data_IF_610223864324
#
_entry.id   IF_610223864324
#
_cell.length_a   1.000
_cell.length_b   1.000
_cell.length_c   1.000
_cell.angle_alpha   90.00
_cell.angle_beta   90.00
_cell.angle_gamma   90.00
#
_symmetry.space_group_name_H-M   'P 1'
#
loop_
_entity.id
_entity.type
_entity.pdbx_description
1 polymer ?
#
# COMPACT_ATOMS: atom_id res chain seq x y z
N UNK A 1 -11.34 16.99 -37.80
CA UNK A 1 -11.83 16.04 -37.96
C UNK A 1 -11.46 14.98 -36.96
N UNK A 2 -12.21 14.46 -35.97
CA UNK A 2 -12.03 13.43 -34.71
C UNK A 2 -11.37 12.37 -35.22
N UNK A 3 -9.95 11.69 -35.00
CA UNK A 3 -9.88 10.37 -35.30
C UNK A 3 -10.59 9.36 -34.33
N UNK A 4 -12.02 8.94 -34.41
CA UNK A 4 -12.63 8.06 -33.61
C UNK A 4 -11.73 6.74 -33.99
N UNK A 5 -11.26 6.09 -33.11
CA UNK A 5 -10.90 4.82 -33.31
C UNK A 5 -11.89 3.83 -33.35
N UNK A 6 -12.15 2.90 -33.57
CA UNK A 6 -13.38 2.23 -34.31
C UNK A 6 -12.98 0.70 -32.86
N UNK A 7 -14.71 0.73 -32.17
CA UNK A 7 -14.46 -0.36 -31.03
C UNK A 7 -13.90 -1.35 -31.40
N UNK A 8 -12.59 -1.65 -31.51
CA UNK A 8 -12.22 -3.22 -31.52
C UNK A 8 -12.66 -3.76 -30.37
N UNK A 9 -13.85 -4.96 -30.44
CA UNK A 9 -14.41 -5.74 -29.77
C UNK A 9 -13.11 -6.86 -30.21
N UNK A 10 -13.03 -7.56 -29.01
CA UNK A 10 -12.09 -8.79 -28.77
C UNK A 10 -12.10 -10.19 -30.19
N UNK A 11 -13.25 -10.08 -30.42
CA UNK A 11 -13.68 -11.17 -31.82
C UNK A 11 -12.79 -10.49 -32.64
N UNK A 12 -12.68 -9.18 -33.20
CA UNK A 12 -11.56 -9.50 -34.08
C UNK A 12 -10.29 -9.66 -34.21
N UNK A 13 -9.48 -9.83 -33.48
CA UNK A 13 -8.19 -10.46 -32.79
C UNK A 13 -8.18 -11.88 -33.10
N UNK A 14 -8.96 -12.59 -33.41
CA UNK A 14 -9.08 -13.62 -33.36
C UNK A 14 -9.39 -14.12 -34.79
N UNK A 15 -10.38 -13.67 -35.42
CA UNK A 15 -10.34 -13.55 -37.26
C UNK A 15 -9.26 -13.04 -37.83
N UNK A 16 -8.69 -12.16 -37.24
CA UNK A 16 -7.20 -11.68 -37.50
C UNK A 16 -5.93 -12.95 -37.49
N UNK A 17 -6.32 -13.15 -36.56
CA UNK A 17 -5.03 -14.47 -35.66
C UNK A 17 -4.96 -16.32 -36.81
N UNK A 18 -6.38 -16.22 -37.03
CA UNK A 18 -6.73 -17.49 -38.38
C UNK A 18 -6.36 -17.08 -39.32
N UNK A 19 -6.68 -16.09 -39.81
CA UNK A 19 -5.77 -15.57 -41.55
C UNK A 19 -4.03 -15.36 -41.55
N UNK A 20 -3.64 -14.90 -40.21
CA UNK A 20 -2.09 -15.12 -40.37
C UNK A 20 -1.60 -16.84 -39.93
N UNK A 21 -1.96 -17.59 -39.54
CA UNK A 21 -1.79 -18.80 -39.85
C UNK A 21 -1.15 -19.48 -41.08
N UNK A 22 -0.09 -20.26 -41.32
CA UNK A 22 0.74 -20.79 -42.36
C UNK A 22 -0.31 -22.08 -42.81
N UNK A 23 -0.31 -22.26 -44.04
CA UNK A 23 -1.39 -23.28 -44.93
C UNK A 23 -0.67 -24.57 -44.13
N UNK A 24 -1.82 -25.42 -43.66
CA UNK A 24 -1.49 -26.55 -43.19
C UNK A 24 -0.91 -26.65 -41.32
N UNK A 25 -0.98 -25.57 -41.06
CA UNK A 25 -0.83 -25.03 -39.76
C UNK A 25 -2.41 -25.47 -38.94
N UNK A 26 -2.84 -25.19 -37.73
CA UNK A 26 -3.94 -25.00 -36.63
C UNK A 26 -4.10 -24.20 -35.72
N UNK A 27 -4.61 -22.64 -36.01
CA UNK A 27 -4.49 -21.77 -34.91
C UNK A 27 -4.52 -22.18 -33.56
N UNK A 28 -4.77 -23.45 -33.43
CA UNK A 28 -5.23 -23.90 -31.84
C UNK A 28 -3.70 -24.72 -31.84
N UNK A 29 -2.90 -24.98 -32.56
CA UNK A 29 -1.71 -25.06 -31.91
C UNK A 29 -0.53 -24.63 -30.93
N UNK A 30 -1.30 -23.14 -31.43
CA UNK A 30 -0.36 -21.62 -31.24
C UNK A 30 -0.79 -21.09 -30.04
N UNK A 31 -2.43 -21.56 -30.09
CA UNK A 31 -3.40 -20.90 -28.88
C UNK A 31 -3.13 -21.36 -27.47
N UNK A 32 -2.17 -22.49 -27.43
CA UNK A 32 -2.10 -23.48 -26.06
C UNK A 32 -1.47 -22.34 -24.92
N UNK A 33 -1.00 -21.73 -25.15
CA UNK A 33 -0.82 -20.57 -23.49
C UNK A 33 -1.77 -19.11 -24.09
N UNK A 34 -2.53 -19.35 -24.68
CA UNK A 34 -3.99 -18.35 -24.66
C UNK A 34 -4.56 -18.13 -23.47
N UNK A 35 -4.60 -16.94 -22.95
CA UNK A 35 -5.21 -16.24 -21.96
C UNK A 35 -6.77 -15.56 -21.92
N UNK A 36 -7.44 -15.97 -23.49
CA UNK A 36 -8.79 -15.10 -23.77
C UNK A 36 -9.81 -16.52 -24.10
N UNK A 37 -10.40 -16.34 -22.85
CA UNK A 37 -11.82 -17.26 -22.84
C UNK A 37 -12.39 -17.64 -23.69
N UNK A 38 -12.41 -16.95 -25.06
CA UNK A 38 -12.94 -17.42 -26.17
C UNK A 38 -12.01 -18.03 -27.53
N UNK A 39 -10.95 -17.90 -26.88
CA UNK A 39 -9.80 -18.63 -27.63
C UNK A 39 -9.84 -20.05 -27.05
N UNK A 40 -10.28 -20.38 -25.47
CA UNK A 40 -10.14 -21.13 -24.76
C UNK A 40 -11.41 -22.05 -24.56
N UNK A 41 -12.32 -21.66 -25.21
CA UNK A 41 -13.60 -22.18 -25.51
C UNK A 41 -13.32 -22.67 -26.94
N UNK A 42 -12.79 -22.29 -28.40
CA UNK A 42 -12.59 -23.01 -29.25
C UNK A 42 -11.71 -24.22 -28.68
N UNK A 43 -10.64 -23.96 -28.17
CA UNK A 43 -9.80 -24.82 -28.07
C UNK A 43 -10.84 -26.20 -26.88
N UNK A 44 -11.33 -25.87 -26.55
CA UNK A 44 -12.46 -26.58 -25.64
C UNK A 44 -13.12 -27.83 -26.52
N UNK A 45 -13.68 -26.91 -27.75
CA UNK A 45 -14.19 -27.63 -28.81
C UNK A 45 -13.59 -28.53 -29.79
N UNK A 46 -12.66 -28.24 -29.91
CA UNK A 46 -11.49 -28.69 -30.62
C UNK A 46 -11.41 -30.00 -30.14
N UNK A 47 -10.88 -30.28 -28.70
CA UNK A 47 -10.50 -31.51 -28.50
C UNK A 47 -9.05 -31.99 -28.25
N UNK A 48 -8.51 -31.31 -29.10
CA UNK A 48 -6.93 -30.75 -28.71
C UNK A 48 -6.35 -31.09 -27.57
N UNK A 49 -7.03 -31.24 -26.45
CA UNK A 49 -6.40 -30.32 -25.43
C UNK A 49 -5.80 -31.50 -24.30
N UNK A 50 -5.89 -32.95 -24.73
CA UNK A 50 -5.37 -34.16 -23.89
C UNK A 50 -3.87 -33.97 -24.22
N UNK A 51 -3.58 -32.94 -24.48
CA UNK A 51 -1.90 -33.03 -24.69
C UNK A 51 -0.90 -32.36 -23.63
N UNK A 52 -1.71 -31.65 -23.10
CA UNK A 52 -0.92 -29.93 -21.89
C UNK A 52 -1.28 -29.99 -20.54
N UNK A 53 -1.34 -30.75 -19.80
CA UNK A 53 -1.68 -30.78 -18.85
C UNK A 53 -1.21 -29.49 -17.86
N UNK A 54 -0.27 -28.89 -18.35
CA UNK A 54 0.31 -27.14 -17.92
C UNK A 54 -0.61 -26.53 -17.93
N UNK A 55 -0.85 -26.53 -19.20
CA UNK A 55 -1.91 -24.84 -20.24
C UNK A 55 -2.81 -25.45 -19.50
N UNK A 56 -3.76 -26.66 -19.04
CA UNK A 56 -5.07 -27.19 -19.05
C UNK A 56 -5.17 -26.57 -17.17
N UNK A 57 -3.84 -26.44 -16.47
CA UNK A 57 -4.29 -25.44 -14.86
C UNK A 57 -4.53 -24.18 -15.07
N UNK A 58 -3.66 -23.68 -16.13
CA UNK A 58 -3.41 -22.22 -16.17
C UNK A 58 -4.91 -21.63 -17.43
N UNK A 59 -5.59 -22.35 -17.74
CA UNK A 59 -6.54 -21.79 -18.54
C UNK A 59 -8.39 -21.99 -17.36
N UNK A 60 -8.22 -22.88 -16.40
CA UNK A 60 -8.83 -22.78 -15.21
C UNK A 60 -8.72 -22.01 -14.58
N UNK A 61 -8.09 -21.58 -14.06
CA UNK A 61 -7.39 -20.51 -13.01
C UNK A 61 -7.65 -18.90 -13.83
N UNK A 62 -7.33 -18.77 -15.37
CA UNK A 62 -7.91 -17.56 -16.22
C UNK A 62 -9.54 -17.67 -16.40
N UNK A 63 -10.07 -18.92 -16.10
CA UNK A 63 -11.66 -19.04 -16.83
C UNK A 63 -12.48 -18.08 -15.79
N UNK A 64 -11.67 -18.78 -14.17
CA UNK A 64 -12.40 -18.56 -13.00
C UNK A 64 -12.06 -16.89 -12.62
N UNK A 65 -10.54 -16.23 -13.09
CA UNK A 65 -10.82 -14.88 -12.66
C UNK A 65 -11.18 -13.80 -14.00
N UNK A 66 -11.88 -14.71 -14.65
CA UNK A 66 -12.80 -13.61 -15.78
C UNK A 66 -14.40 -13.87 -15.43
N UNK A 67 -14.49 -14.88 -14.50
CA UNK A 67 -15.85 -15.08 -14.16
C UNK A 67 -16.92 -16.34 -14.94
N UNK A 68 -16.17 -16.80 -15.85
CA UNK A 68 -16.93 -18.01 -17.25
C UNK A 68 -17.08 -19.15 -16.12
N UNK A 69 -17.68 -19.42 -15.14
CA UNK A 69 -17.74 -20.64 -14.19
C UNK A 69 -18.47 -21.67 -15.39
N UNK A 70 -19.02 -21.55 -16.15
CA UNK A 70 -19.27 -22.81 -17.08
C UNK A 70 -18.49 -23.58 -18.06
N UNK A 71 -17.90 -22.78 -18.00
CA UNK A 71 -16.44 -23.08 -19.53
C UNK A 71 -15.57 -23.62 -18.46
N UNK A 72 -15.45 -23.01 -16.82
CA UNK A 72 -14.61 -23.67 -16.19
C UNK A 72 -14.86 -24.72 -15.61
N UNK A 73 -16.23 -25.54 -15.39
CA UNK A 73 -16.96 -26.70 -14.88
C UNK A 73 -16.29 -27.25 -16.25
N UNK A 74 -17.06 -27.29 -17.51
CA UNK A 74 -16.53 -28.05 -18.66
C UNK A 74 -14.85 -28.37 -18.94
N UNK A 75 -14.06 -27.20 -18.51
CA UNK A 75 -12.56 -27.81 -18.34
C UNK A 75 -12.40 -29.08 -17.17
N UNK A 76 -12.50 -28.71 -16.38
CA UNK A 76 -12.22 -29.44 -15.30
C UNK A 76 -12.96 -30.61 -15.34
N UNK A 77 -14.29 -30.78 -15.99
CA UNK A 77 -14.66 -32.34 -16.30
C UNK A 77 -13.86 -33.15 -17.19
N UNK A 78 -13.46 -32.26 -17.74
CA UNK A 78 -12.73 -33.12 -19.13
C UNK A 78 -11.16 -33.55 -18.26
N UNK A 79 -10.58 -33.25 -18.01
CA UNK A 79 -9.46 -33.29 -17.32
C UNK A 79 -9.26 -34.01 -15.82
N UNK A 80 -8.26 -35.36 -16.21
CA UNK A 80 -7.65 -35.85 -14.58
C UNK A 80 -6.35 -35.24 -14.32
N UNK A 81 -6.03 -34.20 -13.79
CA UNK A 81 -4.50 -34.16 -13.05
C UNK A 81 -3.80 -35.68 -13.18
N UNK A 82 -2.79 -35.22 -13.66
CA UNK A 82 -1.40 -36.22 -14.03
C UNK A 82 -0.97 -35.77 -12.16
N UNK A 83 0.27 -36.60 -11.69
CA UNK A 83 0.92 -36.21 -10.87
C UNK A 83 2.34 -35.66 -11.01
N UNK A 84 2.06 -35.02 -12.51
CA UNK A 84 3.58 -34.33 -13.17
C UNK A 84 3.49 -33.03 -12.78
N UNK A 85 2.20 -32.39 -12.84
CA UNK A 85 1.38 -31.16 -12.75
C UNK A 85 0.67 -31.02 -11.59
N UNK A 86 0.49 -31.82 -10.50
CA UNK A 86 -0.64 -31.18 -9.54
C UNK A 86 -0.03 -29.74 -8.23
N UNK A 87 0.45 -29.20 -8.49
CA UNK A 87 1.10 -28.10 -8.07
C UNK A 87 0.44 -26.87 -9.03
N UNK A 88 0.25 -27.36 -10.35
CA UNK A 88 0.20 -26.11 -11.43
C UNK A 88 -1.82 -26.33 -11.00
N UNK A 89 -2.18 -27.35 -10.95
CA UNK A 89 -3.23 -27.83 -10.99
C UNK A 89 -3.84 -27.01 -9.36
N UNK A 90 -3.47 -27.19 -8.29
CA UNK A 90 -3.38 -26.56 -6.76
C UNK A 90 -3.63 -25.45 -6.90
N UNK A 91 -2.77 -24.60 -7.67
CA UNK A 91 -2.45 -23.17 -7.44
C UNK A 91 -3.32 -22.43 -8.36
N UNK A 92 -3.93 -23.20 -9.31
CA UNK A 92 -4.85 -22.68 -10.19
C UNK A 92 -6.73 -23.21 -10.02
N UNK A 93 -6.42 -23.99 -8.76
CA UNK A 93 -7.92 -24.14 -7.93
C UNK A 93 -7.86 -23.09 -7.03
N UNK A 94 -6.55 -23.08 -5.89
CA UNK A 94 -6.56 -21.70 -5.88
C UNK A 94 -6.56 -20.29 -5.90
N UNK A 95 -6.42 -20.11 -7.14
CA UNK A 95 -6.73 -18.79 -7.95
C UNK A 95 -8.18 -18.52 -7.67
N UNK A 96 -9.08 -20.01 -8.36
CA UNK A 96 -10.20 -19.71 -8.36
C UNK A 96 -11.12 -19.56 -7.32
N UNK A 97 -10.41 -20.35 -6.16
CA UNK A 97 -11.73 -19.89 -5.09
C UNK A 97 -10.69 -18.81 -4.28
N UNK A 98 -10.09 -17.82 -4.55
CA UNK A 98 -9.68 -16.98 -4.39
C UNK A 98 -10.72 -15.90 -4.55
N UNK A 99 -10.67 -15.90 -6.28
CA UNK A 99 -11.54 -14.82 -7.26
C UNK A 99 -13.32 -15.38 -6.46
N UNK A 100 -13.50 -16.55 -6.17
CA UNK A 100 -14.90 -16.70 -5.98
C UNK A 100 -15.49 -16.47 -4.13
N UNK A 101 -14.19 -15.78 -3.32
CA UNK A 101 -14.24 -15.34 -2.14
C UNK A 101 -14.47 -13.80 -2.18
N UNK A 102 -13.28 -13.60 -3.39
CA UNK A 102 -13.36 -11.83 -3.24
C UNK A 102 -14.72 -11.40 -4.56
N UNK A 103 -14.95 -11.84 -5.23
CA UNK A 103 -15.54 -11.26 -6.48
C UNK A 103 -16.96 -10.72 -5.79
N UNK A 104 -17.88 -11.04 -5.00
CA UNK A 104 -19.49 -11.18 -4.74
C UNK A 104 -19.78 -9.66 -5.16
N UNK A 105 -19.04 -9.06 -5.81
CA UNK A 105 -20.06 -7.51 -6.16
C UNK A 105 -19.90 -7.45 -7.62
N UNK A 106 -19.95 -8.91 -8.46
CA UNK A 106 -19.61 -8.88 -10.03
C UNK A 106 -20.64 -10.05 -10.19
N UNK A 107 -20.49 -11.39 -9.36
CA UNK A 107 -21.59 -12.80 -9.74
C UNK A 107 -21.57 -13.13 -8.84
N UNK A 108 -22.48 -14.55 -8.98
CA UNK A 108 -23.33 -15.02 -7.56
C UNK A 108 -22.63 -15.64 -7.23
N UNK A 109 -22.00 -15.92 -5.70
CA UNK A 109 -20.62 -16.67 -5.51
C UNK A 109 -20.69 -18.02 -4.90
N UNK A 110 -21.83 -18.14 -4.39
CA UNK A 110 -22.19 -19.32 -3.35
C UNK A 110 -22.21 -20.52 -4.13
N UNK A 111 -22.62 -20.52 -5.35
CA UNK A 111 -23.09 -21.81 -5.88
C UNK A 111 -21.90 -22.18 -7.16
N UNK A 112 -20.67 -21.63 -7.15
CA UNK A 112 -19.07 -21.58 -7.84
C UNK A 112 -18.46 -21.94 -6.55
N UNK A 113 -18.76 -21.14 -5.29
CA UNK A 113 -17.59 -21.88 -3.76
C UNK A 113 -18.07 -23.06 -3.91
N UNK A 114 -19.27 -23.58 -3.81
CA UNK A 114 -19.88 -24.88 -3.38
C UNK A 114 -19.06 -25.90 -4.26
N UNK A 115 -19.18 -25.50 -5.52
CA UNK A 115 -18.77 -26.50 -6.61
C UNK A 115 -17.45 -26.76 -6.45
N UNK A 116 -16.19 -25.61 -6.27
CA UNK A 116 -15.06 -25.56 -6.41
C UNK A 116 -14.44 -26.58 -5.11
N UNK A 117 -15.23 -26.28 -3.67
CA UNK A 117 -15.55 -27.09 -2.51
C UNK A 117 -15.26 -28.39 -2.72
N UNK A 118 -16.62 -28.84 -3.27
CA UNK A 118 -16.52 -30.40 -3.57
C UNK A 118 -15.54 -30.92 -4.04
N UNK A 119 -15.22 -30.28 -4.93
CA UNK A 119 -13.82 -31.23 -5.56
C UNK A 119 -12.60 -31.49 -4.82
N UNK A 120 -12.10 -32.88 -4.82
CA UNK A 120 -10.66 -33.07 -3.93
C UNK A 120 -9.41 -32.10 -3.60
N UNK A 121 -9.61 -31.39 -5.28
CA UNK A 121 -8.40 -29.99 -5.40
C UNK A 121 -8.76 -29.09 -4.16
N UNK A 122 -10.11 -28.81 -3.76
CA UNK A 122 -11.02 -27.85 -3.39
C UNK A 122 -9.99 -28.36 -1.40
N UNK A 123 -10.27 -28.85 -1.03
CA UNK A 123 -9.70 -29.46 0.27
C UNK A 123 -8.45 -29.06 0.32
N UNK A 124 -7.73 -29.55 -0.77
CA UNK A 124 -6.34 -29.72 -0.46
C UNK A 124 -5.36 -28.22 -0.96
N UNK A 125 -5.86 -27.70 -1.87
CA UNK A 125 -5.68 -25.60 -2.11
C UNK A 125 -6.45 -25.14 -0.33
N UNK A 126 -7.19 -25.05 0.23
CA UNK A 126 -7.66 -24.74 1.55
C UNK A 126 -6.38 -25.02 2.65
N UNK A 127 -6.03 -26.16 2.52
CA UNK A 127 -4.92 -26.63 3.70
C UNK A 127 -3.63 -25.41 3.34
N UNK A 128 -3.50 -25.06 2.20
CA UNK A 128 -1.77 -24.41 1.70
C UNK A 128 -1.20 -23.28 1.47
N UNK A 129 -2.27 -22.29 2.03
CA UNK A 129 -1.33 -20.99 1.83
C UNK A 129 -2.88 -19.78 1.96
N UNK A 130 -3.82 -19.85 2.14
CA UNK A 130 -5.25 -19.21 2.32
C UNK A 130 -6.41 -19.19 2.81
N UNK A 131 -6.71 -18.84 3.99
CA UNK A 131 -7.85 -19.31 4.86
C UNK A 131 -8.96 -18.51 3.82
N UNK A 132 -10.17 -19.06 3.05
CA UNK A 132 -11.14 -18.99 2.47
C UNK A 132 -12.11 -17.56 3.40
N UNK A 133 -11.82 -18.18 4.94
CA UNK A 133 -12.28 -17.22 5.78
C UNK A 133 -12.11 -16.21 5.64
N UNK A 134 -10.72 -16.00 5.76
CA UNK A 134 -10.13 -14.25 5.69
C UNK A 134 -10.55 -13.76 4.79
N UNK A 135 -10.26 -13.87 3.39
CA UNK A 135 -10.83 -13.41 2.10
C UNK A 135 -12.08 -13.02 1.84
N UNK A 136 -12.85 -14.09 2.29
CA UNK A 136 -14.52 -13.84 2.81
C UNK A 136 -14.80 -12.71 3.55
N UNK A 137 -14.10 -12.60 4.49
CA UNK A 137 -14.14 -10.96 5.49
C UNK A 137 -13.51 -10.11 5.00
N UNK A 138 -12.16 -9.98 4.18
CA UNK A 138 -11.81 -9.18 3.89
C UNK A 138 -12.53 -8.49 2.53
N UNK A 139 -13.66 -9.33 2.30
CA UNK A 139 -14.57 -8.49 0.51
C UNK A 139 -15.81 -8.54 1.35
N UNK A 140 -16.53 -8.67 2.51
CA UNK A 140 -17.50 -8.00 2.95
C UNK A 140 -18.65 -9.31 2.54
N UNK A 141 -17.76 -10.66 1.78
CA UNK A 141 -19.17 -11.82 2.02
C UNK A 141 -19.67 -12.42 2.74
N UNK A 142 -20.63 -11.73 3.21
CA UNK A 142 -21.50 -12.67 4.49
C UNK A 142 -21.84 -13.53 4.46
N UNK A 143 -22.77 -13.52 3.28
CA UNK A 143 -23.36 -15.26 2.44
C UNK A 143 -22.05 -16.50 2.67
N UNK A 144 -20.70 -16.19 2.09
CA UNK A 144 -19.98 -16.88 1.78
C UNK A 144 -19.25 -17.36 3.12
N UNK A 145 -18.80 -16.22 4.13
CA UNK A 145 -18.70 -16.23 5.60
C UNK A 145 -19.34 -16.95 6.01
N UNK A 146 -20.72 -17.34 6.21
CA UNK A 146 -21.43 -17.77 6.90
C UNK A 146 -21.39 -19.74 6.50
N UNK A 147 -21.08 -19.83 4.70
CA UNK A 147 -21.24 -21.04 4.90
C UNK A 147 -19.75 -22.06 4.63
N UNK A 148 -18.99 -21.32 4.82
CA UNK A 148 -17.31 -21.46 4.58
C UNK A 148 -17.98 -21.98 6.71
N UNK A 149 -18.35 -20.82 7.73
CA UNK A 149 -18.42 -21.62 8.65
C UNK A 149 -18.94 -22.61 9.24
N UNK A 150 -20.19 -22.73 8.33
CA UNK A 150 -20.70 -23.92 8.27
C UNK A 150 -19.81 -24.96 7.85
N UNK A 151 -18.95 -25.17 7.14
CA UNK A 151 -17.81 -26.29 6.84
C UNK A 151 -17.48 -26.55 7.98
N UNK A 152 -17.00 -25.62 8.76
CA UNK A 152 -15.86 -25.39 10.25
C UNK A 152 -14.65 -24.43 10.12
N UNK A 153 -14.47 -24.38 8.83
CA UNK A 153 -13.36 -22.75 9.00
C UNK A 153 -14.12 -21.81 9.86
N UNK A 154 -12.91 -21.52 10.85
CA UNK A 154 -12.62 -20.43 11.88
C UNK A 154 -11.28 -19.48 11.53
N UNK A 155 -11.75 -18.50 11.97
CA UNK A 155 -10.53 -17.44 12.14
C UNK A 155 -9.40 -17.87 13.40
N UNK A 156 -8.53 -19.04 13.11
CA UNK A 156 -7.98 -19.20 14.16
C UNK A 156 -6.52 -18.14 14.66
N UNK A 157 -6.25 -17.19 14.07
CA UNK A 157 -5.42 -16.48 14.07
C UNK A 157 -6.36 -15.07 14.75
N UNK A 158 -7.30 -14.55 14.01
CA UNK A 158 -7.38 -13.46 14.33
C UNK A 158 -7.32 -12.48 12.56
N UNK A 159 -6.72 -13.09 11.91
CA UNK A 159 -6.33 -12.22 10.82
C UNK A 159 -8.29 -11.81 9.75
N UNK A 160 -8.77 -12.63 10.11
CA UNK A 160 -10.14 -12.74 9.49
C UNK A 160 -11.10 -11.37 9.70
N UNK A 161 -10.96 -10.99 11.34
CA UNK A 161 -11.81 -9.57 11.83
C UNK A 161 -10.55 -8.49 11.57
N UNK A 162 -9.40 -8.81 11.57
CA UNK A 162 -7.94 -7.80 11.01
C UNK A 162 -8.44 -7.33 9.66
N UNK A 163 -8.19 -8.10 8.32
CA UNK A 163 -8.43 -7.85 7.10
C UNK A 163 -10.29 -7.59 6.94
N UNK A 164 -11.15 -7.84 7.76
CA UNK A 164 -12.44 -6.92 7.75
C UNK A 164 -12.73 -5.52 7.92
N UNK A 165 -11.90 -5.31 8.87
CA UNK A 165 -11.18 -3.91 9.09
C UNK A 165 -11.47 -2.68 7.69
N UNK A 166 -12.89 -2.52 7.73
CA UNK A 166 -13.27 -1.77 6.54
C UNK A 166 -14.77 -1.99 6.15
N UNK A 167 -15.10 -2.90 6.24
CA UNK A 167 -16.56 -3.81 5.72
C UNK A 167 -17.46 -4.03 7.41
N UNK A 168 -18.03 -3.34 7.50
CA UNK A 168 -19.11 -2.98 8.65
C UNK A 168 -19.71 -4.33 8.57
N UNK A 169 -20.70 -5.10 7.74
CA UNK A 169 -21.31 -6.56 7.82
C UNK A 169 -20.53 -7.25 8.06
N UNK A 170 -19.60 -7.97 7.68
CA UNK A 170 -18.21 -8.84 7.74
C UNK A 170 -17.95 -8.53 9.90
N UNK A 171 -17.71 -7.35 9.32
CA UNK A 171 -16.96 -7.10 11.44
C UNK A 171 -18.40 -7.69 12.33
N UNK A 172 -19.46 -7.02 12.19
CA UNK A 172 -20.87 -7.32 12.39
C UNK A 172 -20.77 -8.75 12.55
N UNK A 173 -20.72 -9.67 11.44
CA UNK A 173 -21.36 -10.84 11.26
C UNK A 173 -20.26 -11.82 12.44
N UNK A 174 -18.65 -11.28 12.32
CA UNK A 174 -17.93 -12.08 12.78
C UNK A 174 -18.01 -12.07 14.65
N UNK A 175 -18.13 -11.07 15.27
CA UNK A 175 -18.21 -10.54 16.22
C UNK A 175 -20.05 -11.98 16.98
N UNK A 176 -20.93 -11.11 15.87
CA UNK A 176 -21.88 -11.86 16.51
C UNK A 176 -21.78 -13.56 16.42
N UNK A 177 -21.24 -14.41 15.79
CA UNK A 177 -20.47 -15.60 15.90
C UNK A 177 -19.83 -16.41 16.86
N UNK A 178 -19.20 -15.01 17.09
CA UNK A 178 -17.86 -15.26 17.91
C UNK A 178 -16.26 -15.95 17.24
N UNK A 179 -16.84 -15.81 15.66
CA UNK A 179 -16.16 -16.38 15.12
C UNK A 179 -14.53 -15.81 14.58
N UNK A 180 -13.96 -15.47 16.27
CA UNK A 180 -12.61 -15.45 16.23
C UNK A 180 -11.85 -15.70 17.36
N UNK A 181 -10.52 -15.62 17.72
CA UNK A 181 -9.26 -16.40 18.60
C UNK A 181 -9.94 -15.63 19.93
N UNK A 182 -10.24 -16.63 20.98
CA UNK A 182 -10.52 -16.40 22.54
C UNK A 182 -8.79 -15.47 22.87
N UNK A 183 -8.55 -14.00 22.76
CA UNK A 183 -7.26 -13.80 22.99
C UNK A 183 -7.23 -12.84 21.95
N UNK A 184 -7.93 -12.14 20.84
CA UNK A 184 -7.59 -11.09 19.94
C UNK A 184 -7.56 -10.00 21.15
N UNK A 185 -6.49 -8.94 20.94
CA UNK A 185 -6.22 -8.19 21.74
C UNK A 185 -6.95 -6.86 20.90
N UNK A 186 -8.98 -6.74 20.99
CA UNK A 186 -9.70 -6.20 20.35
C UNK A 186 -9.31 -4.40 20.52
N UNK A 187 -8.62 -4.10 21.16
CA UNK A 187 -7.91 -2.57 20.81
C UNK A 187 -7.01 -2.77 19.63
N UNK A 188 -6.27 -3.64 19.28
CA UNK A 188 -5.65 -3.72 18.00
C UNK A 188 -6.73 -3.13 16.79
N UNK A 189 -7.83 -4.25 16.92
CA UNK A 189 -9.22 -3.80 15.56
C UNK A 189 -9.45 -2.09 15.76
N UNK A 190 -9.73 -0.91 16.91
CA UNK A 190 -9.97 -0.07 16.71
C UNK A 190 -9.09 0.59 16.59
N UNK A 191 -7.48 0.56 16.44
CA UNK A 191 -6.21 1.33 16.04
C UNK A 191 -6.31 0.81 14.76
N UNK A 192 -6.74 0.12 14.08
CA UNK A 192 -6.60 -0.32 12.69
C UNK A 192 -7.82 0.41 11.80
N UNK A 193 -8.81 0.22 12.76
CA UNK A 193 -10.54 0.89 11.90
C UNK A 193 -10.06 2.85 12.00
N UNK A 194 -9.31 2.86 13.02
CA UNK A 194 -9.01 4.84 13.00
C UNK A 194 -7.86 4.67 12.20
N UNK A 195 -7.15 4.07 12.01
CA UNK A 195 -5.93 4.53 10.70
C UNK A 195 -6.86 4.25 9.52
N UNK A 196 -7.48 3.18 9.44
CA UNK A 196 -7.88 2.77 8.08
C UNK A 196 -9.46 4.55 7.28
N UNK A 197 -9.36 4.80 8.81
CA UNK A 197 -10.34 5.86 8.02
C UNK A 197 -11.86 5.51 8.24
N UNK A 198 -11.70 4.08 9.12
CA UNK A 198 -13.71 3.61 8.90
C UNK A 198 -14.30 4.10 10.08
N UNK A 199 -15.25 5.57 10.08
CA UNK A 199 -15.97 6.08 10.81
C UNK A 199 -17.18 5.29 11.64
N UNK A 200 -17.86 4.18 10.71
CA UNK A 200 -18.82 3.48 10.86
C UNK A 200 -18.57 2.62 11.59
N UNK A 201 -17.22 2.21 11.32
CA UNK A 201 -16.86 0.97 12.45
C UNK A 201 -16.68 1.29 13.79
N UNK A 202 -16.27 2.47 13.58
CA UNK A 202 -15.58 3.23 15.16
C UNK A 202 -17.00 3.42 15.65
N UNK A 203 -17.80 4.29 15.03
CA UNK A 203 -19.41 4.84 15.78
C UNK A 203 -20.26 3.27 16.28
N UNK A 204 -19.57 2.26 15.43
CA UNK A 204 -20.73 1.14 15.79
C UNK A 204 -19.81 0.67 17.13
N UNK A 205 -18.39 0.42 17.56
CA UNK A 205 -18.12 0.14 18.51
C UNK A 205 -18.09 0.89 19.81
N UNK A 206 -18.28 2.25 19.19
CA UNK A 206 -18.73 3.40 20.76
C UNK A 206 -20.03 2.72 20.79
N UNK A 207 -21.27 2.48 20.05
CA UNK A 207 -22.09 2.33 20.40
C UNK A 207 -22.91 0.91 21.19
N UNK A 208 -21.64 -0.05 20.98
CA UNK A 208 -22.17 -1.03 21.21
C UNK A 208 -21.37 -1.27 22.77
N UNK A 209 -22.81 -1.85 23.34
CA UNK A 209 -22.42 -2.33 24.81
C UNK A 209 -21.76 -3.40 24.94
N UNK A 210 -20.66 -3.66 25.97
CA UNK A 210 -20.02 -4.44 25.49
C UNK A 210 -20.39 -6.06 26.32
N UNK A 211 -21.22 -5.62 27.10
CA UNK A 211 -22.50 -6.70 27.75
C UNK A 211 -23.46 -7.48 26.52
N UNK A 212 -23.40 -6.95 25.58
CA UNK A 212 -25.08 -7.04 24.54
C UNK A 212 -24.52 -8.30 23.80
N UNK A 213 -23.40 -8.09 23.25
CA UNK A 213 -22.74 -9.28 22.50
C UNK A 213 -21.99 -10.73 22.90
N UNK A 214 -21.79 -10.31 24.38
CA UNK A 214 -21.05 -11.18 24.95
C UNK A 214 -21.94 -12.33 26.38
N UNK A 215 -23.14 -12.35 26.06
CA UNK A 215 -24.28 -12.94 26.60
C UNK A 215 -24.05 -14.10 26.59
N UNK A 216 -23.22 -14.74 25.33
CA UNK A 216 -22.62 -16.16 25.26
C UNK A 216 -21.59 -17.14 25.91
N UNK A 217 -20.74 -15.76 26.80
CA UNK A 217 -19.62 -16.65 27.07
C UNK A 217 -19.02 -15.77 28.33
N UNK A 218 -18.79 -15.67 29.25
CA UNK A 218 -18.51 -14.65 30.82
C UNK A 218 -16.84 -14.87 30.25
N UNK A 219 -16.23 -13.54 29.76
CA UNK A 219 -15.20 -13.35 30.37
C UNK A 219 -14.83 -13.36 32.05
N UNK A 220 -13.83 -13.58 33.01
CA UNK A 220 -14.05 -13.11 34.38
C UNK A 220 -13.55 -11.92 34.17
N UNK A 221 -14.03 -11.53 35.65
CA UNK A 221 -14.31 -9.90 35.45
C UNK A 221 -12.88 -9.09 35.49
N UNK A 222 -12.86 -7.76 34.82
CA UNK A 222 -12.29 -6.79 34.65
C UNK A 222 -11.64 -6.86 33.44
N UNK A 223 -11.64 -5.87 32.15
CA UNK A 223 -11.14 -4.90 31.25
C UNK A 223 -11.88 -5.50 30.32
N UNK A 224 -13.16 -5.37 29.66
CA UNK A 224 -13.92 -5.67 28.33
C UNK A 224 -13.58 -3.95 28.36
N UNK A 225 -12.95 -3.39 27.64
CA UNK A 225 -12.82 -2.28 27.29
C UNK A 225 -12.35 -2.51 25.74
N UNK A 226 -13.26 -1.88 24.74
CA UNK A 226 -12.89 -1.97 23.43
C UNK A 226 -12.20 -0.94 23.09
N UNK A 227 -12.41 0.45 23.59
CA UNK A 227 -11.39 1.45 24.01
C UNK A 227 -10.50 1.34 25.10
N UNK A 228 -9.97 -0.18 25.65
CA UNK A 228 -8.78 0.60 27.01
C UNK A 228 -7.46 1.08 26.54
N UNK A 229 -7.36 1.10 25.38
CA UNK A 229 -6.29 1.64 24.71
C UNK A 229 -6.57 3.10 23.69
N UNK A 230 -7.03 3.67 23.94
CA UNK A 230 -7.56 4.82 22.82
C UNK A 230 -6.54 5.82 22.13
N UNK A 231 -5.28 5.10 23.26
CA UNK A 231 -4.03 6.27 22.79
C UNK A 231 -3.39 6.06 20.81
N UNK A 232 -3.62 4.44 21.22
CA UNK A 232 -3.00 3.44 19.62
C UNK A 232 -4.29 4.03 18.57
N UNK A 233 -5.52 4.78 18.91
CA UNK A 233 -6.71 4.56 17.80
C UNK A 233 -6.44 5.67 17.20
N UNK A 234 -5.90 7.18 18.32
CA UNK A 234 -5.90 8.69 18.52
C UNK A 234 -4.66 8.58 17.66
N UNK A 235 -3.33 7.65 17.95
CA UNK A 235 -2.09 7.92 17.39
C UNK A 235 -1.79 7.00 15.74
N UNK A 236 -2.62 6.08 15.57
CA UNK A 236 -3.26 5.50 14.31
C UNK A 236 -4.04 6.53 13.26
N UNK A 237 -4.87 6.91 13.51
CA UNK A 237 -5.79 7.96 13.00
C UNK A 237 -4.95 9.03 12.46
N UNK A 238 -4.46 9.49 13.78
CA UNK A 238 -3.45 10.88 13.19
C UNK A 238 -1.97 10.39 12.13
N UNK A 239 -1.68 9.41 12.14
CA UNK A 239 -0.60 8.58 10.97
C UNK A 239 -1.22 8.48 9.88
N UNK A 240 -2.51 7.62 9.83
CA UNK A 240 -3.23 7.59 8.06
C UNK A 240 -4.76 7.99 7.92
N UNK A 241 -5.29 8.34 8.79
CA UNK A 241 -6.85 8.54 8.78
C UNK A 241 -6.54 10.79 8.29
N UNK A 242 -8.33 10.74 8.64
CA UNK A 242 -8.68 12.32 7.74
C UNK A 242 -9.00 13.01 9.49
N UNK A 243 -9.03 13.92 9.04
CA UNK A 243 -9.29 14.98 10.17
C UNK A 243 -10.93 14.59 10.73
N UNK A 244 -11.73 14.37 9.79
CA UNK A 244 -13.11 13.84 10.29
C UNK A 244 -12.86 12.62 11.42
N UNK A 245 -12.23 11.91 11.70
CA UNK A 245 -12.20 10.60 12.33
C UNK A 245 -11.47 11.40 13.65
N UNK A 246 -10.79 12.31 13.75
CA UNK A 246 -9.58 12.57 14.89
C UNK A 246 -11.05 13.57 15.36
N UNK A 247 -11.96 14.56 14.60
CA UNK A 247 -12.80 15.16 15.62
C UNK A 247 -13.89 14.33 15.91
N UNK A 248 -13.89 13.09 15.31
CA UNK A 248 -15.28 12.18 16.10
C UNK A 248 -14.67 11.73 17.45
N UNK A 249 -13.48 11.47 16.93
CA UNK A 249 -12.82 10.32 18.35
C UNK A 249 -12.67 12.15 19.67
N UNK A 250 -12.09 12.69 19.28
CA UNK A 250 -12.02 13.87 20.15
C UNK A 250 -13.62 14.57 21.07
N UNK A 251 -14.92 14.38 20.09
CA UNK A 251 -16.24 14.68 20.50
C UNK A 251 -16.62 13.70 21.58
N UNK A 252 -16.11 12.62 21.47
CA UNK A 252 -16.69 11.56 22.10
C UNK A 252 -15.53 10.74 23.43
N UNK A 253 -14.94 12.19 23.62
CA UNK A 253 -14.05 12.28 24.95
C UNK A 253 -12.56 11.26 24.32
N UNK A 254 -12.47 11.05 23.48
CA UNK A 254 -10.91 10.23 23.64
C UNK A 254 -9.90 11.64 22.89
N UNK A 255 -9.60 12.12 24.07
CA UNK A 255 -8.90 13.20 23.94
C UNK A 255 -7.34 13.31 24.18
N UNK A 256 -7.03 12.16 24.00
CA UNK A 256 -4.98 11.49 24.37
C UNK A 256 -4.36 12.30 23.30
N UNK A 257 -2.83 12.65 24.35
CA UNK A 257 -1.93 13.14 23.45
C UNK A 257 -1.74 12.19 22.19
N UNK A 258 -1.44 13.25 21.04
CA UNK A 258 -1.20 12.47 19.96
C UNK A 258 0.60 12.38 20.12
N UNK A 259 1.02 11.40 19.89
CA UNK A 259 2.95 11.14 19.98
C UNK A 259 3.82 11.58 19.15
N UNK A 260 4.54 11.91 18.97
CA UNK A 260 5.48 12.49 18.31
C UNK A 260 5.75 12.11 17.03
N UNK A 261 5.58 10.94 16.76
CA UNK A 261 5.47 9.58 15.97
C UNK A 261 4.30 9.96 14.93
N UNK A 262 3.27 10.37 15.72
CA UNK A 262 1.95 10.98 14.47
C UNK A 262 1.76 12.23 13.65
N UNK A 263 2.49 13.08 14.66
CA UNK A 263 2.93 13.97 13.90
C UNK A 263 4.30 14.49 12.78
N UNK A 264 5.10 13.26 13.10
CA UNK A 264 6.26 13.11 12.19
C UNK A 264 5.68 12.38 11.16
N UNK A 265 4.92 11.78 11.17
CA UNK A 265 4.54 10.63 10.15
C UNK A 265 3.59 11.97 9.49
N UNK A 266 2.79 12.77 9.37
CA UNK A 266 1.94 14.18 9.00
C UNK A 266 3.28 15.00 8.62
N UNK A 267 3.86 15.35 9.08
CA UNK A 267 4.89 16.64 8.69
C UNK A 267 5.27 15.59 7.03
N UNK A 268 6.02 14.11 7.04
CA UNK A 268 6.51 13.63 6.00
C UNK A 268 5.55 13.19 5.16
N UNK A 269 4.13 13.24 5.22
CA UNK A 269 2.90 12.49 4.41
C UNK A 269 2.51 14.12 3.50
N UNK A 270 2.96 15.62 3.97
CA UNK A 270 2.40 16.52 3.23
C UNK A 270 1.17 17.00 3.72
N UNK A 271 0.65 16.32 4.92
CA UNK A 271 -0.89 16.55 5.56
C UNK A 271 -1.18 17.77 6.29
N UNK A 272 -0.64 19.20 5.92
CA UNK A 272 -1.21 20.47 6.22
C UNK A 272 -2.55 19.84 7.37
N UNK A 273 -3.09 19.94 7.23
CA UNK A 273 -4.91 20.45 7.93
C UNK A 273 -4.82 19.68 8.87
N UNK A 274 -3.74 18.00 9.01
CA UNK A 274 -3.80 17.00 10.05
C UNK A 274 -2.59 17.65 10.86
N UNK A 275 -1.70 18.49 10.68
CA UNK A 275 -0.57 19.07 11.55
C UNK A 275 -1.30 19.88 11.76
N UNK A 276 -2.02 21.23 11.34
CA UNK A 276 -2.47 22.43 12.06
C UNK A 276 -3.60 21.19 12.92
N UNK A 277 -4.48 20.55 12.88
CA UNK A 277 -5.12 19.60 14.17
C UNK A 277 -4.43 19.33 15.09
N UNK A 278 -3.21 18.24 14.90
CA UNK A 278 -2.42 18.23 15.72
C UNK A 278 -1.78 19.05 16.54
N UNK A 279 -1.28 20.18 16.21
CA UNK A 279 -0.60 20.98 17.12
C UNK A 279 -1.56 21.64 18.01
N UNK A 280 -2.64 21.97 18.06
CA UNK A 280 -3.80 22.66 18.48
C UNK A 280 -4.08 21.48 20.04
N UNK A 281 -3.25 20.33 20.05
CA UNK A 281 -2.71 18.88 20.87
C UNK A 281 -1.72 19.43 21.64
N UNK A 282 -1.12 19.85 21.79
CA UNK A 282 0.32 20.21 22.81
C UNK A 282 0.88 18.58 22.27
N UNK A 283 1.39 18.47 21.51
CA UNK A 283 2.60 17.12 20.89
C UNK A 283 3.61 18.16 20.84
N UNK A 284 4.66 17.54 21.70
CA UNK A 284 5.77 18.80 21.76
C UNK A 284 7.17 18.94 20.67
N UNK A 285 7.00 17.49 20.16
CA UNK A 285 8.35 17.45 18.77
C UNK A 285 7.82 16.79 17.84
N UNK A 286 7.79 17.72 17.20
CA UNK A 286 8.46 17.64 15.52
C UNK A 286 9.47 17.55 15.21
N UNK A 287 9.96 16.96 14.16
CA UNK A 287 10.94 17.34 13.69
C UNK A 287 10.83 17.62 12.32
N UNK A 288 11.35 18.75 12.02
CA UNK A 288 11.73 19.75 10.64
C UNK A 288 11.86 18.96 9.40
N UNK A 289 12.95 17.86 9.55
CA UNK A 289 13.90 17.05 8.28
C UNK A 289 13.04 16.26 7.69
N UNK A 290 11.77 15.99 8.16
CA UNK A 290 10.98 14.62 7.47
C UNK A 290 9.76 15.99 6.20
N UNK A 291 9.37 16.95 6.60
CA UNK A 291 9.05 18.03 6.02
C UNK A 291 9.57 18.20 5.08
N UNK A 292 10.66 18.59 5.60
CA UNK A 292 12.20 19.11 4.61
C UNK A 292 12.12 18.24 3.23
N UNK A 293 13.23 17.13 3.80
CA UNK A 293 13.53 15.96 2.70
C UNK A 293 12.16 15.54 1.85
N UNK A 294 11.21 15.82 2.28
CA UNK A 294 10.14 15.21 1.63
C UNK A 294 9.14 16.49 0.75
N UNK A 295 10.28 17.67 0.43
CA UNK A 295 9.76 18.73 -0.44
C UNK A 295 8.33 19.67 0.23
N UNK A 296 8.20 19.74 1.20
CA UNK A 296 6.23 20.37 2.01
C UNK A 296 6.91 21.39 2.36
N UNK A 297 7.25 22.48 1.54
CA UNK A 297 7.62 23.71 2.07
C UNK A 297 6.37 24.54 3.09
N UNK A 298 5.07 24.24 2.91
CA UNK A 298 4.05 24.69 3.87
C UNK A 298 4.11 24.12 5.03
N UNK A 299 4.48 22.94 5.17
CA UNK A 299 4.53 22.36 6.57
C UNK A 299 5.67 22.80 7.21
N UNK A 300 6.83 23.32 6.33
CA UNK A 300 7.67 23.46 7.07
C UNK A 300 7.67 25.23 7.32
N UNK A 301 6.80 25.79 6.75
CA UNK A 301 6.87 27.14 7.25
C UNK A 301 5.84 27.39 8.56
N UNK A 302 4.95 26.00 8.40
CA UNK A 302 3.90 25.73 9.26
C UNK A 302 5.03 25.06 10.78
N UNK A 303 5.46 24.61 10.63
CA UNK A 303 6.94 24.01 11.89
C UNK A 303 7.33 25.24 12.22
N UNK A 304 7.85 26.10 11.25
CA UNK A 304 8.40 27.29 11.86
C UNK A 304 7.91 28.66 12.59
N UNK A 305 6.74 28.36 12.11
CA UNK A 305 5.60 29.55 13.04
C UNK A 305 5.70 28.99 14.21
N UNK A 306 5.52 27.90 14.59
CA UNK A 306 4.56 27.44 15.86
C UNK A 306 5.07 26.47 16.64
N UNK A 307 6.50 26.08 16.07
CA UNK A 307 7.61 24.91 17.03
C UNK A 307 8.64 25.64 16.49
N UNK A 308 9.08 26.67 17.31
CA UNK A 308 10.29 27.18 17.05
C UNK A 308 11.71 26.77 17.71
N UNK A 309 11.06 25.76 19.38
CA UNK A 309 12.17 24.82 20.11
C UNK A 309 11.94 23.63 19.21
N UNK A 310 11.48 23.19 18.47
CA UNK A 310 11.43 21.94 17.49
C UNK A 310 12.64 22.35 16.25
N UNK A 311 12.31 23.23 15.72
CA UNK A 311 13.53 24.08 14.63
C UNK A 311 14.83 24.56 16.07
N UNK A 312 14.64 24.80 16.85
CA UNK A 312 15.71 25.94 17.57
C UNK A 312 16.37 24.56 18.94
N UNK A 313 15.87 23.94 19.98
CA UNK A 313 16.06 23.76 21.33
C UNK A 313 16.32 22.30 21.94
N UNK A 314 15.21 21.18 21.02
CA UNK A 314 15.70 19.51 21.70
C UNK A 314 16.50 19.41 21.30
N UNK A 315 17.64 19.34 20.10
CA UNK A 315 18.61 19.10 19.02
C UNK A 315 20.03 19.95 19.76
N UNK A 316 19.71 20.53 20.51
CA UNK A 316 20.76 21.43 21.09
C UNK A 316 21.92 20.28 21.79
N UNK A 317 20.82 19.45 22.78
CA UNK A 317 21.37 18.98 24.42
C UNK A 317 20.88 16.96 23.99
N UNK A 318 20.58 17.05 22.53
CA UNK A 318 20.89 14.71 22.67
C UNK A 318 21.59 14.56 21.93
N UNK A 319 23.12 14.67 22.06
CA UNK A 319 24.24 14.41 21.58
C UNK A 319 25.14 14.75 20.30
N UNK A 320 26.49 15.65 20.49
CA UNK A 320 27.60 15.26 19.61
C UNK A 320 27.17 14.87 18.58
N UNK A 321 26.78 16.03 17.78
CA UNK A 321 27.07 15.57 15.99
C UNK A 321 25.93 16.38 15.23
N UNK A 322 25.74 17.70 15.11
CA UNK A 322 24.96 18.08 13.85
C UNK A 322 23.28 18.34 13.96
N UNK A 323 22.73 19.79 14.42
CA UNK A 323 21.30 19.73 14.51
C UNK A 323 20.36 19.89 13.73
N UNK A 324 19.24 19.62 13.90
CA UNK A 324 17.84 19.00 12.93
C UNK A 324 17.82 20.21 11.86
N UNK A 325 18.23 21.20 11.83
CA UNK A 325 18.24 22.43 11.16
C UNK A 325 19.45 22.29 10.04
N UNK A 326 20.54 21.48 10.53
CA UNK A 326 21.39 21.49 9.39
C UNK A 326 21.33 19.87 8.49
N UNK A 327 20.74 19.04 9.39
CA UNK A 327 19.81 17.99 8.44
C UNK A 327 18.58 18.12 7.21
N UNK A 328 17.52 19.28 7.72
CA UNK A 328 16.57 19.52 7.39
C UNK A 328 17.07 20.15 6.09
N UNK A 329 18.19 21.28 6.07
CA UNK A 329 18.58 21.96 5.13
C UNK A 329 19.29 20.92 3.92
N UNK A 330 19.98 19.84 4.83
CA UNK A 330 20.97 19.16 3.58
C UNK A 330 20.52 18.02 2.59
N UNK A 331 19.28 17.50 3.50
CA UNK A 331 18.33 16.56 3.01
C UNK A 331 17.52 17.34 1.50
N UNK A 332 16.96 18.68 2.09
CA UNK A 332 16.69 19.91 0.72
C UNK A 332 17.20 19.90 -0.22
N UNK A 333 19.01 19.94 0.13
CA UNK A 333 19.83 19.99 -0.92
C UNK A 333 20.27 18.95 -1.55
N UNK A 334 20.37 17.86 -1.39
CA UNK A 334 20.06 16.52 -1.86
C UNK A 334 18.74 16.28 -2.55
N UNK A 335 17.71 16.49 -2.20
CA UNK A 335 16.76 16.11 -3.21
C UNK A 335 16.33 17.14 -4.04
N UNK A 336 17.20 18.65 -4.26
CA UNK A 336 16.98 19.28 -4.72
C UNK A 336 15.69 20.46 -4.71
N UNK A 337 15.13 19.97 -3.26
CA UNK A 337 13.92 21.23 -2.87
C UNK A 337 14.67 22.70 -2.83
N UNK A 338 14.91 23.35 -4.11
CA UNK A 338 15.31 24.91 -3.91
C UNK A 338 14.40 25.86 -3.29
N UNK A 339 13.12 26.09 -3.40
CA UNK A 339 12.36 26.25 -2.77
C UNK A 339 12.68 26.47 -1.38
N UNK A 340 12.61 25.20 -0.06
CA UNK A 340 12.81 25.10 0.98
C UNK A 340 14.04 25.73 1.08
N UNK A 341 15.07 25.37 0.74
CA UNK A 341 16.72 26.34 0.65
C UNK A 341 16.41 27.34 0.62
N UNK A 342 15.61 28.11 -0.40
CA UNK A 342 15.49 29.77 -0.11
C UNK A 342 14.85 30.16 1.46
N UNK A 343 13.98 29.29 1.68
CA UNK A 343 13.27 29.50 3.19
C UNK A 343 14.19 29.06 4.03
N UNK A 344 14.71 27.92 4.20
CA UNK A 344 15.93 27.70 5.21
C UNK A 344 16.80 29.12 5.68
N UNK A 345 17.42 29.50 4.36
CA UNK A 345 18.74 30.26 4.03
C UNK A 345 18.25 31.45 4.63
N UNK A 346 17.00 32.16 4.09
CA UNK A 346 16.54 33.57 5.00
C UNK A 346 16.35 33.47 6.29
N UNK A 347 16.04 32.09 7.03
CA UNK A 347 15.93 32.08 8.43
C UNK A 347 17.38 32.01 9.22
N UNK A 348 17.92 31.00 8.71
CA UNK A 348 18.81 30.03 9.08
C UNK A 348 20.59 30.18 8.86
N UNK A 349 20.75 31.15 7.08
CA UNK A 349 21.62 31.42 7.03
C UNK A 349 23.01 31.03 7.40
N UNK A 350 23.34 30.97 8.52
CA UNK A 350 24.62 30.39 9.36
C UNK A 350 24.46 29.00 9.24
N UNK A 351 23.64 27.82 9.06
CA UNK A 351 23.65 26.76 8.98
C UNK A 351 23.95 26.42 7.75
N UNK A 352 23.54 27.15 6.08
CA UNK A 352 23.70 26.88 4.81
C UNK A 352 25.15 26.46 4.94
N UNK A 353 26.29 27.16 5.43
CA UNK A 353 27.45 27.37 5.13
C UNK A 353 27.91 26.21 5.52
N UNK A 354 27.16 25.38 6.55
CA UNK A 354 27.56 23.46 7.06
C UNK A 354 27.71 22.66 5.97
N UNK A 355 26.67 22.90 5.14
CA UNK A 355 25.84 22.05 4.04
C UNK A 355 27.50 21.21 2.86
N UNK A 356 27.49 19.90 2.78
CA UNK A 356 28.18 19.15 2.00
C UNK A 356 27.34 19.67 0.64
N UNK A 357 28.42 20.41 -0.33
CA UNK A 357 27.95 20.46 -1.45
C UNK A 357 27.32 19.16 -2.55
N UNK A 358 28.20 18.35 -2.06
CA UNK A 358 28.51 17.12 -2.70
C UNK A 358 27.32 16.29 -3.28
N UNK A 359 26.16 16.49 -2.16
CA UNK A 359 24.93 15.90 -2.24
C UNK A 359 24.46 16.64 -3.39
N UNK A 360 24.16 18.07 -4.03
CA UNK A 360 23.58 18.18 -5.37
C UNK A 360 24.34 18.21 -6.36
N UNK A 361 25.16 17.68 -6.42
CA UNK A 361 26.52 17.21 -7.91
C UNK A 361 25.81 17.43 -9.38
N UNK A 362 24.55 17.03 -9.49
CA UNK A 362 23.44 16.45 -10.23
C UNK A 362 22.43 17.89 -10.24
N UNK A 363 22.38 19.04 -9.83
CA UNK A 363 21.01 20.07 -9.73
C UNK A 363 21.58 21.88 -9.57
N UNK A 364 22.43 21.72 -11.33
CA UNK A 364 22.90 23.40 -11.35
C UNK A 364 22.05 24.14 -10.82
N UNK A 365 20.85 24.39 -10.94
CA UNK A 365 19.98 25.28 -10.12
C UNK A 365 20.38 25.64 -8.44
N UNK A 366 20.31 24.23 -8.04
CA UNK A 366 20.79 24.71 -5.88
C UNK A 366 22.27 24.77 -6.02
N UNK A 367 23.02 24.15 -7.09
CA UNK A 367 24.85 24.75 -6.95
C UNK A 367 24.45 26.12 -7.28
N UNK A 368 23.65 26.89 -8.25
CA UNK A 368 24.23 28.14 -8.60
C UNK A 368 23.65 29.02 -7.16
N UNK A 369 22.45 28.67 -6.86
CA UNK A 369 21.73 29.08 -5.92
C UNK A 369 22.65 29.22 -4.09
N UNK A 370 23.16 28.18 -4.43
CA UNK A 370 24.14 27.92 -2.94
C UNK A 370 25.51 28.81 -3.22
N UNK A 371 26.20 29.11 -4.38
CA UNK A 371 27.42 29.75 -5.00
C UNK A 371 26.84 31.13 -4.95
N UNK A 372 26.00 31.63 -5.22
CA UNK A 372 25.56 32.99 -5.39
C UNK A 372 25.43 33.58 -3.89
N UNK A 373 25.11 32.84 -2.93
CA UNK A 373 24.38 32.97 -1.66
C UNK A 373 25.58 32.62 -0.53
N UNK A 374 26.20 32.06 -1.15
CA UNK A 374 26.55 30.94 0.18
C UNK A 374 28.09 30.20 -0.40
N UNK A 375 28.95 31.25 -0.85
CA UNK A 375 30.14 31.02 -1.38
C UNK A 375 31.17 30.17 -0.61
N UNK A 376 31.06 29.94 0.28
CA UNK A 376 31.93 29.30 1.15
C UNK A 376 31.44 27.96 1.13
N UNK A 377 30.82 27.67 1.15
CA UNK A 377 30.07 26.20 1.11
C UNK A 377 31.28 25.36 -0.32
N UNK A 378 31.68 25.70 -1.17
CA UNK A 378 32.42 25.95 -2.65
C UNK A 378 33.89 25.96 -2.41
N UNK A 379 34.04 25.37 -1.48
CA UNK A 379 36.20 25.03 -1.04
C UNK A 379 36.59 24.87 -2.41
N UNK A 380 37.37 24.54 -2.82
CA UNK A 380 38.45 24.34 -3.67
C UNK A 380 38.33 22.72 -3.50
N UNK A 381 38.70 22.19 -2.29
CA UNK A 381 38.57 20.44 -1.93
C UNK A 381 37.21 20.22 -2.48
N UNK A 382 36.13 20.92 -2.25
CA UNK A 382 34.62 20.63 -2.60
C UNK A 382 34.59 20.33 -3.70
N UNK A 383 34.86 21.38 -4.57
CA UNK A 383 34.85 21.33 -6.42
C UNK A 383 35.60 20.41 -7.12
N UNK A 384 36.90 20.16 -6.42
CA UNK A 384 37.32 18.94 -6.68
C UNK A 384 37.04 17.40 -6.68
N UNK A 385 36.30 17.47 -5.23
CA UNK A 385 35.56 16.17 -4.75
C UNK A 385 34.02 16.19 -5.82
N UNK A 386 33.95 16.94 -6.23
CA UNK A 386 32.19 17.46 -7.20
C UNK A 386 33.05 16.74 -8.50
N UNK A 387 34.19 17.44 -9.25
CA UNK A 387 34.20 17.18 -10.33
C UNK A 387 34.70 15.81 -10.27
N UNK A 388 34.94 14.94 -9.48
CA UNK A 388 36.34 13.91 -9.70
C UNK A 388 34.73 12.79 -9.74
N UNK A 389 34.08 12.98 -9.34
CA UNK A 389 32.63 12.18 -9.06
C UNK A 389 32.25 12.07 -10.48
N UNK A 390 31.37 13.24 -11.12
CA UNK A 390 30.74 13.93 -12.06
C UNK A 390 31.36 13.29 -12.97
N UNK A 391 33.04 13.08 -13.24
CA UNK A 391 33.77 12.54 -14.15
C UNK A 391 34.02 10.99 -14.31
N UNK A 392 33.97 10.01 -12.88
CA UNK A 392 34.00 9.01 -12.97
C UNK A 392 32.47 8.07 -12.99
N UNK A 393 31.56 8.59 -12.96
CA UNK A 393 30.17 8.09 -13.07
C UNK A 393 30.04 7.57 -14.63
N UNK A 394 28.31 7.36 -14.36
CA UNK A 394 27.43 7.42 -15.75
C UNK A 394 27.25 8.90 -16.11
N UNK A 395 27.82 9.44 -16.99
CA UNK A 395 27.50 10.71 -17.60
C UNK A 395 25.46 10.93 -17.80
N UNK A 396 25.56 11.55 -17.03
CA UNK A 396 24.01 12.71 -17.31
C UNK A 396 23.88 13.63 -18.02
N UNK A 397 22.94 14.18 -19.05
CA UNK A 397 23.29 15.46 -19.39
C UNK A 397 23.28 16.50 -18.10
N UNK A 398 22.48 16.27 -17.02
CA UNK A 398 22.94 17.24 -16.26
C UNK A 398 24.28 17.47 -15.36
N UNK A 399 24.63 15.98 -15.59
CA UNK A 399 26.37 16.10 -15.10
C UNK A 399 27.34 16.56 -15.67
N UNK A 400 27.01 16.65 -17.11
CA UNK A 400 27.98 17.10 -18.03
C UNK A 400 27.91 19.09 -18.05
N UNK A 401 26.26 19.59 -17.70
CA UNK A 401 26.36 21.08 -17.55
C UNK A 401 26.91 21.17 -16.26
N UNK A 402 26.82 20.56 -15.45
CA UNK A 402 27.04 20.72 -13.96
C UNK A 402 29.10 20.96 -13.95
N UNK A 403 29.56 20.36 -14.43
CA UNK A 403 30.84 19.46 -14.76
C UNK A 403 31.95 20.99 -15.48
N UNK A 404 30.62 21.15 -16.51
CA UNK A 404 31.07 22.98 -17.51
C UNK A 404 31.24 23.63 -16.44
N UNK A 405 30.09 24.26 -16.27
CA UNK A 405 29.70 25.40 -15.18
C UNK A 405 30.85 25.40 -13.68
N UNK A 406 30.87 24.11 -13.46
CA UNK A 406 32.46 23.88 -12.51
C UNK A 406 33.60 24.43 -13.02
N UNK A 407 33.68 23.87 -13.97
CA UNK A 407 35.74 24.36 -14.99
C UNK A 407 35.43 25.44 -14.94
N UNK A 408 34.06 26.44 -15.78
CA UNK A 408 34.16 27.74 -16.41
C UNK A 408 34.32 28.53 -14.88
N UNK A 409 33.95 28.39 -13.39
CA UNK A 409 33.49 28.96 -12.59
C UNK A 409 34.65 28.96 -11.44
N UNK A 410 35.58 27.67 -11.42
CA UNK A 410 36.56 27.51 -10.60
C UNK A 410 37.65 26.72 -11.66
N UNK A 411 38.56 27.69 -12.49
CA UNK A 411 39.86 27.32 -13.32
C UNK A 411 40.85 27.37 -12.31
N UNK A 412 40.92 26.81 -11.21
CA UNK A 412 42.40 26.81 -10.54
C UNK A 412 42.33 25.26 -10.22
N UNK A 413 41.55 24.41 -10.45
CA UNK A 413 41.31 23.29 -10.26
C UNK A 413 41.31 22.40 -10.95
N UNK A 414 42.48 22.29 -11.83
CA UNK A 414 43.30 21.43 -12.52
C UNK A 414 43.97 20.18 -11.89
#
# INVERSE_FOLDING_TARGET
MTRENPPFTEHGYLDLAELLVPAGHNLLSYATSSSVPEVIEKILDSGVLGQNDKFAACAVGTLARRGRFTLMQRAARLWTPSSEYQFCWLNSWYDALREACESGKRFPNLSRLRWLMQHPLGCEACGNACDPFRLAAGADQVEVLEYLYSQGFRDGKGDAITDAVGHLNAVKWLLEHNAYPGGLQTYSLIGIAAGRGNLEILQYFHNLDPLSILEANRPKQGELGWWLRTEEAVNEAAKFATVEVLNWLRANGYNEKCSAEAMNHAANSGRLELLEWLHVTKARECTTNGAASNGHLEIVKFLHKYCPEGCTTNAMDLAAGEGCTVQAIQQSVARGHLRIVKFLAAHYAQFVDQVDPLTCEHNLEMIMFLQMQHPQVFSLENVANMLGRLEGGNTTVESVQVSNWLKEHYSSVE
#
